data_IF_841912865483
#
_entry.id   IF_841912865483
#
_cell.length_a   1.000
_cell.length_b   1.000
_cell.length_c   1.000
_cell.angle_alpha   90.00
_cell.angle_beta   90.00
_cell.angle_gamma   90.00
#
_symmetry.space_group_name_H-M   'P 1'
#
loop_
_entity.id
_entity.type
_entity.pdbx_description
1 polymer ?
#
# COMPACT_ATOMS: atom_id res chain seq x y z
N UNK A 1 -9.19 1.03 -0.46
CA UNK A 1 -8.72 2.68 0.33
C UNK A 1 -9.76 3.88 -0.53
N UNK A 2 -10.45 4.45 0.32
CA UNK A 2 -10.69 5.92 0.29
C UNK A 2 -10.15 6.94 0.29
N UNK A 3 -9.52 8.37 -0.34
CA UNK A 3 -9.06 9.02 0.23
C UNK A 3 -10.46 10.09 0.78
N UNK A 4 -10.22 10.96 1.78
CA UNK A 4 -10.83 12.05 1.89
C UNK A 4 -10.55 13.16 0.58
N UNK A 5 -11.89 13.85 0.55
CA UNK A 5 -11.80 14.95 -0.53
C UNK A 5 -10.92 15.84 -0.85
N UNK A 6 -10.33 15.45 -2.08
CA UNK A 6 -8.89 16.79 -2.25
C UNK A 6 -7.57 15.55 -1.66
N UNK A 7 -7.55 14.86 -1.33
CA UNK A 7 -6.17 14.68 -0.54
C UNK A 7 -5.83 12.70 -1.41
N UNK A 8 -6.74 12.91 -2.54
CA UNK A 8 -5.97 12.24 -3.68
C UNK A 8 -4.61 11.78 -3.62
N UNK A 9 -3.75 13.15 -4.31
CA UNK A 9 -2.64 13.31 -4.23
C UNK A 9 -2.27 12.86 -3.09
N UNK A 10 -2.09 13.33 -1.99
CA UNK A 10 -1.53 13.30 -0.99
C UNK A 10 -1.36 11.78 -0.58
N UNK A 11 -2.44 11.07 -0.80
CA UNK A 11 -2.32 9.40 -0.96
C UNK A 11 -1.08 8.83 -1.28
N UNK A 12 -1.37 9.55 -3.01
CA UNK A 12 -0.01 8.67 -3.42
C UNK A 12 1.50 9.36 -3.47
N UNK A 13 1.52 10.68 -2.67
CA UNK A 13 2.70 10.98 -2.47
C UNK A 13 3.21 9.97 -1.16
N UNK A 14 2.17 9.71 -0.41
CA UNK A 14 2.59 8.21 0.58
C UNK A 14 2.77 7.56 0.71
N UNK A 15 2.77 7.13 -0.69
CA UNK A 15 3.23 5.77 -1.76
C UNK A 15 4.62 5.73 -1.99
N UNK A 16 4.71 7.07 -2.66
CA UNK A 16 5.97 8.04 -3.56
C UNK A 16 7.14 7.70 -2.30
N UNK A 17 6.81 7.90 -0.32
CA UNK A 17 7.64 8.26 0.16
C UNK A 17 7.76 6.83 0.93
N UNK A 18 6.73 6.06 0.57
CA UNK A 18 7.13 4.33 1.08
C UNK A 18 8.71 4.04 -0.50
N UNK A 19 7.78 4.46 -0.90
CA UNK A 19 8.93 3.23 -2.03
C UNK A 19 10.03 3.89 -1.75
N UNK A 20 10.50 5.07 -1.43
CA UNK A 20 12.12 5.96 -0.88
C UNK A 20 12.71 5.56 0.29
N UNK A 21 11.62 5.11 1.34
CA UNK A 21 12.22 4.97 2.66
C UNK A 21 12.08 3.89 3.61
N UNK A 22 10.97 3.46 2.87
CA UNK A 22 10.59 1.99 3.36
C UNK A 22 11.01 0.59 2.91
N UNK A 23 10.54 1.03 1.31
CA UNK A 23 11.34 -0.13 0.13
C UNK A 23 12.58 -0.79 0.47
N UNK A 24 13.51 0.07 0.77
CA UNK A 24 14.83 -0.21 0.98
C UNK A 24 14.93 -1.02 2.02
N UNK A 25 14.46 -0.99 3.15
CA UNK A 25 14.88 -2.09 4.26
C UNK A 25 13.71 -2.87 4.25
N UNK A 26 12.39 -2.82 3.15
CA UNK A 26 11.51 -4.20 3.35
C UNK A 26 12.22 -5.45 2.42
N UNK A 27 12.65 -6.10 3.41
CA UNK A 27 13.03 -7.66 3.00
C UNK A 27 11.65 -8.25 2.33
N UNK A 28 12.07 -9.10 1.02
CA UNK A 28 11.17 -10.00 0.62
C UNK A 28 10.20 -9.21 0.03
N UNK A 29 10.07 -7.41 -0.44
CA UNK A 29 9.00 -7.28 -0.94
C UNK A 29 9.42 -7.38 -2.98
N UNK A 30 8.64 -7.78 -3.24
CA UNK A 30 8.71 -7.63 -5.04
C UNK A 30 7.96 -6.71 -5.52
N UNK A 31 6.81 -6.26 -5.26
CA UNK A 31 6.58 -5.16 -5.97
C UNK A 31 4.44 -4.73 -5.11
N UNK A 32 4.88 -3.85 -5.82
CA UNK A 32 3.36 -2.89 -5.17
C UNK A 32 2.97 -2.54 -6.54
N UNK A 33 1.27 -2.34 -6.85
CA UNK A 33 0.53 -1.52 -7.58
C UNK A 33 -0.59 -0.71 -7.06
N UNK A 34 -0.86 0.97 -7.27
CA UNK A 34 -1.68 1.54 -6.97
C UNK A 34 -2.50 2.15 -8.05
N UNK A 35 -3.82 1.70 -8.18
CA UNK A 35 -4.81 2.28 -9.13
C UNK A 35 -5.79 3.17 -8.85
N UNK A 36 -6.46 4.15 -9.15
CA UNK A 36 -6.98 4.95 -8.84
C UNK A 36 -8.63 4.73 -9.89
N UNK A 37 -9.63 4.79 -9.18
CA UNK A 37 -10.76 4.65 -9.82
C UNK A 37 -11.23 5.57 -11.11
N UNK A 38 -11.25 5.00 -12.27
CA UNK A 38 -11.71 5.69 -13.82
C UNK A 38 -12.71 6.67 -13.62
N UNK A 39 -13.83 6.49 -12.69
CA UNK A 39 -14.80 7.37 -12.46
C UNK A 39 -14.63 8.72 -11.99
N UNK A 40 -13.57 8.74 -11.22
CA UNK A 40 -13.00 10.17 -10.65
C UNK A 40 -13.84 10.12 -9.33
N UNK A 41 -13.99 9.26 -8.97
CA UNK A 41 -13.70 8.94 -7.36
C UNK A 41 -12.77 8.85 -6.57
N UNK A 42 -12.56 9.05 -5.61
CA UNK A 42 -11.04 9.74 -4.22
C UNK A 42 -10.74 7.82 -3.81
N UNK A 43 -11.37 6.86 -4.58
CA UNK A 43 -10.96 5.30 -4.55
C UNK A 43 -9.76 5.04 -5.28
N UNK A 44 -9.09 4.43 -4.85
CA UNK A 44 -7.76 3.98 -4.84
C UNK A 44 -7.41 2.33 -4.40
N UNK A 45 -7.11 1.33 -5.08
CA UNK A 45 -6.92 0.17 -4.91
C UNK A 45 -5.43 -0.08 -4.95
N UNK A 46 -4.88 -0.25 -3.81
CA UNK A 46 -3.31 -1.05 -3.86
C UNK A 46 -3.13 -2.32 -3.66
N UNK A 47 -2.36 -3.12 -4.69
CA UNK A 47 -1.61 -4.41 -4.21
C UNK A 47 -0.06 -4.98 -3.88
N UNK A 48 0.18 -5.29 -3.32
CA UNK A 48 1.29 -5.48 -2.54
C UNK A 48 1.78 -6.86 -2.89
N UNK A 49 2.58 -7.60 -3.01
CA UNK A 49 3.58 -8.97 -3.31
C UNK A 49 4.67 -9.17 -2.82
N UNK A 50 4.49 -9.96 -1.99
CA UNK A 50 5.87 -10.67 -1.16
C UNK A 50 6.09 -11.90 -1.58
N UNK A 51 7.46 -12.28 -1.32
CA UNK A 51 8.00 -13.51 -1.51
C UNK A 51 7.20 -14.70 -0.54
N UNK A 52 7.40 -14.24 0.98
CA UNK A 52 6.96 -14.94 1.93
C UNK A 52 5.81 -14.32 2.84
N UNK A 53 4.91 -14.96 4.05
CA UNK A 53 3.91 -14.62 4.66
C UNK A 53 4.94 -13.78 6.03
N UNK A 54 6.29 -14.75 6.22
CA UNK A 54 7.07 -14.04 7.11
C UNK A 54 7.43 -12.73 6.76
N UNK A 55 8.16 -12.54 5.46
CA UNK A 55 8.70 -11.20 4.98
C UNK A 55 7.65 -10.38 5.57
N UNK A 56 6.15 -10.52 4.51
CA UNK A 56 5.33 -9.94 4.74
C UNK A 56 5.04 -9.18 6.61
N UNK A 57 4.83 -10.27 7.24
CA UNK A 57 4.73 -9.67 8.63
C UNK A 57 5.57 -9.20 9.80
N UNK A 58 7.01 -9.73 9.43
CA UNK A 58 8.03 -9.04 9.44
C UNK A 58 8.02 -7.49 9.24
N UNK A 59 7.64 -7.26 7.94
CA UNK A 59 7.65 -5.93 7.70
C UNK A 59 6.35 -4.73 8.21
N UNK A 60 5.27 -5.73 8.49
CA UNK A 60 3.94 -4.96 8.80
C UNK A 60 4.22 -4.32 10.36
N UNK A 61 5.14 -5.33 11.10
CA UNK A 61 5.94 -5.17 12.19
C UNK A 61 6.63 -4.00 12.76
N UNK A 62 7.00 -3.83 11.42
CA UNK A 62 8.37 -2.69 11.55
C UNK A 62 7.67 -1.29 12.27
N UNK A 63 7.83 -0.77 13.64
CA UNK A 63 7.50 0.33 13.54
C UNK A 63 7.79 1.26 13.00
N UNK A 64 8.43 1.72 11.84
CA UNK A 64 8.33 2.58 11.22
C UNK A 64 7.35 2.27 9.77
N UNK A 65 7.04 0.93 9.51
CA UNK A 65 6.15 0.76 8.49
C UNK A 65 4.65 1.04 9.38
N UNK A 66 4.35 1.07 10.89
CA UNK A 66 3.08 1.49 10.96
C UNK A 66 3.25 3.32 11.68
N UNK A 67 3.95 3.62 11.71
CA UNK A 67 4.12 5.12 11.88
C UNK A 67 4.19 5.92 10.40
N UNK A 68 4.43 5.13 9.28
CA UNK A 68 4.20 5.48 7.83
C UNK A 68 2.37 5.03 7.30
N UNK A 69 1.95 4.05 8.50
CA UNK A 69 0.82 4.00 7.69
C UNK A 69 -0.25 5.13 8.55
N UNK A 70 0.29 5.05 9.70
CA UNK A 70 -0.73 5.89 10.33
C UNK A 70 -0.76 7.23 10.07
N UNK A 71 0.31 7.84 9.00
CA UNK A 71 0.54 9.20 8.54
C UNK A 71 -0.59 8.87 7.02
N UNK A 72 -0.48 7.70 6.30
CA UNK A 72 -1.22 7.05 5.19
C UNK A 72 -2.79 7.65 5.47
N UNK A 73 -3.15 7.08 6.75
CA UNK A 73 -4.65 7.22 7.41
C UNK A 73 -4.91 8.04 7.68
N UNK A 74 -4.33 9.05 7.91
CA UNK A 74 -4.23 10.69 7.95
C UNK A 74 -5.62 11.35 6.92
N UNK A 75 -5.14 10.48 5.61
CA UNK A 75 -5.50 11.10 4.10
C UNK A 75 -6.69 9.89 3.40
N UNK A 76 -7.09 9.68 4.77
CA UNK A 76 -8.40 8.86 4.41
C UNK A 76 -9.65 8.97 4.78
N UNK A 77 -10.72 8.54 4.34
CA UNK A 77 -11.95 8.67 5.13
C UNK A 77 -12.42 7.47 5.77
N UNK A 78 -12.22 6.24 5.54
CA UNK A 78 -11.72 5.12 6.48
C UNK A 78 -10.90 3.89 6.51
N UNK A 79 -10.63 3.48 7.54
CA UNK A 79 -9.65 2.03 7.47
C UNK A 79 -9.57 1.73 5.87
N UNK A 80 -8.47 1.23 5.50
CA UNK A 80 -7.97 0.51 4.35
C UNK A 80 -8.68 -1.14 4.50
N UNK A 81 -9.66 -1.72 3.70
CA UNK A 81 -10.12 -2.87 3.85
C UNK A 81 -8.65 -3.48 3.31
N UNK A 82 -9.01 -4.75 3.74
CA UNK A 82 -7.44 -5.77 3.35
C UNK A 82 -7.94 -7.11 2.71
N UNK A 83 -7.23 -7.56 2.14
CA UNK A 83 -7.44 -9.01 1.90
C UNK A 83 -5.72 -9.19 1.53
N UNK A 84 -5.81 -11.10 2.45
CA UNK A 84 -4.47 -11.19 2.06
C UNK A 84 -4.83 -12.80 1.26
N UNK A 85 -4.09 -13.38 0.78
CA UNK A 85 -4.55 -14.24 -0.88
C UNK A 85 -2.70 -14.91 -1.29
N UNK A 86 -3.03 -16.30 -1.30
CA UNK A 86 -1.92 -16.91 -1.68
C UNK A 86 -1.87 -16.80 -3.37
N UNK A 87 -0.84 -16.11 -4.12
CA UNK A 87 -0.70 -16.18 -5.33
C UNK A 87 -0.92 -17.18 -5.84
N UNK A 88 -1.94 -17.65 -6.79
CA UNK A 88 -2.09 -19.12 -7.76
C UNK A 88 -1.93 -18.79 -9.34
N UNK A 89 -2.02 -17.58 -9.44
CA UNK A 89 -1.30 -17.37 -10.72
C UNK A 89 -1.16 -15.72 -11.24
N UNK A 90 -0.41 -14.93 -12.20
CA UNK A 90 0.19 -14.27 -12.17
C UNK A 90 0.68 -14.30 -14.10
N UNK A 91 0.18 -13.37 -14.53
CA UNK A 91 0.52 -13.11 -16.08
C UNK A 91 1.37 -11.92 -16.30
N UNK A 92 2.23 -12.28 -17.23
CA UNK A 92 3.63 -10.71 -17.65
C UNK A 92 3.10 -11.23 -19.11
N UNK A 93 2.99 -9.68 -19.60
CA UNK A 93 3.61 -9.51 -21.30
C UNK A 93 4.56 -9.85 -21.70
#
# INVERSE_FOLDING_TARGET
>A
MRALPGKRQAVIDQFNKWDREQKPKAKGFIRSIVAAANNGSDELMGGVRWDTTENYLANSNRPEQDAWYRELRQHLAADPEWFDGTLVRESQA
#
